data_IF_448618256705
#
_entry.id   IF_448618256705
#
_cell.length_a   1.000
_cell.length_b   1.000
_cell.length_c   1.000
_cell.angle_alpha   90.00
_cell.angle_beta   90.00
_cell.angle_gamma   90.00
#
_symmetry.space_group_name_H-M   'P 1'
#
loop_
_entity.id
_entity.type
_entity.pdbx_description
1 polymer ?
#
# COMPACT_ATOMS: atom_id res chain seq x y z
N UNK A 1 -6.34 -71.41 -33.51
CA UNK A 1 -6.12 -70.59 -34.70
C UNK A 1 -5.65 -68.99 -34.48
N UNK A 2 -4.59 -68.57 -35.45
CA UNK A 2 -4.36 -67.70 -35.33
C UNK A 2 -4.97 -66.17 -36.09
N UNK A 3 -5.02 -65.45 -34.76
CA UNK A 3 -5.44 -63.58 -35.31
C UNK A 3 -4.36 -62.71 -34.82
N UNK A 4 -2.96 -62.34 -34.99
CA UNK A 4 -2.34 -61.35 -34.92
C UNK A 4 -3.16 -60.04 -35.32
N UNK A 5 -3.21 -59.36 -34.70
CA UNK A 5 -3.80 -57.93 -35.13
C UNK A 5 -2.65 -56.77 -34.73
N UNK A 6 -2.59 -55.86 -35.75
CA UNK A 6 -1.42 -55.00 -36.44
C UNK A 6 -1.15 -53.80 -35.49
N UNK A 7 -0.38 -53.76 -35.02
CA UNK A 7 0.35 -52.48 -34.97
C UNK A 7 -0.05 -51.34 -35.57
N UNK A 8 -0.56 -49.86 -34.78
CA UNK A 8 -0.73 -48.77 -35.17
C UNK A 8 0.48 -47.65 -34.02
N UNK A 9 1.35 -47.36 -34.29
CA UNK A 9 1.93 -46.52 -33.53
C UNK A 9 1.48 -45.14 -33.99
N UNK A 10 0.59 -44.37 -33.22
CA UNK A 10 0.70 -42.82 -33.77
C UNK A 10 1.45 -42.10 -33.31
N UNK A 11 2.73 -41.55 -33.45
CA UNK A 11 3.09 -40.86 -32.33
C UNK A 11 3.12 -39.52 -32.61
N UNK A 12 2.34 -38.73 -31.75
CA UNK A 12 1.85 -37.32 -32.31
C UNK A 12 2.58 -36.62 -31.14
N UNK A 13 3.62 -35.67 -31.97
CA UNK A 13 4.73 -34.98 -31.61
C UNK A 13 4.00 -33.49 -31.80
N UNK A 14 3.32 -33.14 -30.22
CA UNK A 14 2.87 -32.20 -30.52
C UNK A 14 4.06 -30.83 -29.43
N UNK A 15 4.76 -29.90 -31.12
CA UNK A 15 5.14 -29.20 -30.85
C UNK A 15 5.34 -27.91 -29.35
N UNK A 16 6.24 -28.27 -28.37
CA UNK A 16 6.08 -27.13 -27.58
C UNK A 16 6.19 -25.81 -27.94
N UNK A 17 5.50 -25.09 -28.43
CA UNK A 17 5.65 -23.70 -28.50
C UNK A 17 6.08 -23.32 -27.22
N UNK A 18 7.19 -22.73 -26.49
CA UNK A 18 8.21 -22.43 -25.43
C UNK A 18 7.46 -20.59 -26.11
N UNK A 19 6.42 -20.53 -25.46
CA UNK A 19 6.09 -19.16 -25.51
C UNK A 19 6.60 -18.20 -24.81
N UNK A 20 6.99 -17.09 -25.00
CA UNK A 20 8.23 -16.46 -24.61
C UNK A 20 7.35 -15.63 -23.69
N UNK A 21 7.86 -16.07 -22.24
CA UNK A 21 7.58 -15.15 -21.08
C UNK A 21 8.34 -14.02 -21.44
N UNK A 22 6.97 -12.52 -21.67
CA UNK A 22 7.55 -11.65 -21.75
C UNK A 22 6.80 -12.07 -19.95
N UNK A 23 8.46 -11.40 -19.31
CA UNK A 23 8.32 -11.06 -17.72
C UNK A 23 7.61 -9.94 -18.03
N UNK A 24 6.57 -10.10 -16.87
CA UNK A 24 5.96 -8.80 -16.54
C UNK A 24 6.88 -8.14 -15.68
N UNK A 25 6.94 -6.20 -15.83
CA UNK A 25 7.38 -5.50 -15.17
C UNK A 25 7.57 -5.80 -13.51
N UNK A 26 8.31 -6.11 -13.04
CA UNK A 26 8.02 -6.08 -11.22
C UNK A 26 7.71 -4.64 -11.27
N UNK A 27 6.45 -4.77 -10.61
CA UNK A 27 5.92 -4.02 -9.65
C UNK A 27 6.78 -3.72 -8.79
N UNK A 28 7.54 -2.71 -8.63
CA UNK A 28 8.55 -1.65 -7.79
C UNK A 28 7.58 -1.08 -6.67
N UNK A 29 6.76 -1.61 -6.07
CA UNK A 29 6.19 -0.53 -4.77
C UNK A 29 6.72 -1.38 -4.07
N UNK A 30 8.39 -1.18 -3.93
CA UNK A 30 9.30 -1.68 -2.31
C UNK A 30 8.98 -0.33 -1.58
N UNK A 31 8.17 -0.60 -0.44
CA UNK A 31 8.38 1.07 0.55
C UNK A 31 9.72 0.77 0.92
N UNK A 32 10.63 2.29 0.81
CA UNK A 32 11.23 2.47 2.18
C UNK A 32 10.97 2.75 3.51
N UNK A 33 10.45 2.17 4.49
CA UNK A 33 10.63 2.08 5.85
C UNK A 33 11.17 3.24 6.63
N UNK A 34 10.67 4.79 6.33
CA UNK A 34 11.11 6.05 6.83
C UNK A 34 10.95 6.69 8.68
N UNK A 35 10.92 5.91 9.22
CA UNK A 35 10.96 5.88 10.48
C UNK A 35 11.42 7.73 11.04
N UNK A 36 10.77 8.25 11.17
CA UNK A 36 10.98 9.72 11.97
C UNK A 36 11.50 10.81 10.35
N UNK A 37 11.46 10.70 9.22
CA UNK A 37 12.28 11.55 8.03
C UNK A 37 11.38 13.11 7.69
N UNK A 38 12.03 13.70 7.67
CA UNK A 38 11.27 15.04 7.53
C UNK A 38 11.80 15.06 6.18
N UNK A 39 10.75 14.86 5.07
CA UNK A 39 11.26 14.67 3.53
C UNK A 39 11.34 16.47 3.62
N UNK A 40 12.44 16.50 2.40
CA UNK A 40 12.63 17.91 1.67
C UNK A 40 12.08 17.99 0.91
N UNK A 41 11.36 16.82 0.32
CA UNK A 41 10.57 16.74 -1.33
C UNK A 41 9.71 15.86 -1.18
N UNK A 42 8.14 15.80 -1.53
CA UNK A 42 7.56 15.09 -1.81
C UNK A 42 6.62 15.07 -2.91
N UNK A 43 6.99 13.75 -3.26
CA UNK A 43 6.25 13.44 -5.03
C UNK A 43 5.24 12.33 -5.24
N UNK A 44 4.89 12.17 -5.98
CA UNK A 44 3.87 10.95 -6.80
C UNK A 44 4.23 9.78 -6.91
N UNK A 45 3.73 8.85 -6.41
CA UNK A 45 4.63 7.35 -7.39
C UNK A 45 3.42 7.10 -8.53
N UNK A 46 3.44 5.89 -9.11
CA UNK A 46 2.33 6.00 -10.18
C UNK A 46 1.08 5.53 -9.93
N UNK A 47 0.99 5.14 -8.37
CA UNK A 47 -0.01 5.25 -7.62
C UNK A 47 -0.85 6.23 -7.25
N UNK A 48 -0.18 7.24 -7.49
CA UNK A 48 -0.48 8.82 -6.73
C UNK A 48 -0.02 8.39 -5.40
N UNK A 49 0.48 8.36 -4.49
CA UNK A 49 0.89 7.71 -3.24
C UNK A 49 1.54 9.14 -2.80
N UNK A 50 1.88 9.74 -1.99
CA UNK A 50 2.85 10.81 -1.54
C UNK A 50 4.29 9.38 -0.86
N UNK A 51 5.64 9.87 -1.79
CA UNK A 51 6.91 9.39 -1.41
C UNK A 51 7.48 10.01 -1.04
N UNK A 52 8.69 10.18 -0.21
CA UNK A 52 10.10 10.53 -0.32
C UNK A 52 10.99 10.81 -1.42
N UNK A 53 11.01 11.85 -2.36
CA UNK A 53 11.93 11.90 -2.98
C UNK A 53 13.24 12.20 -2.88
N UNK A 54 14.10 10.90 -3.48
CA UNK A 54 15.50 10.63 -3.03
C UNK A 54 15.76 12.47 -3.79
N UNK A 55 16.70 12.83 -2.91
CA UNK A 55 17.01 14.54 -3.44
C UNK A 55 17.64 13.92 -5.15
N UNK A 56 17.67 14.69 -6.17
CA UNK A 56 17.80 14.45 -7.22
C UNK A 56 19.55 14.39 -7.74
N UNK A 57 19.98 13.17 -8.01
CA UNK A 57 21.11 13.21 -8.13
C UNK A 57 21.01 11.99 -9.55
N UNK A 58 21.05 13.49 -10.52
CA UNK A 58 21.82 12.74 -12.26
C UNK A 58 23.17 13.06 -12.14
N UNK A 59 23.58 11.93 -12.64
CA UNK A 59 24.80 10.96 -13.22
C UNK A 59 25.90 11.24 -12.21
N UNK A 60 26.74 10.17 -11.87
CA UNK A 60 27.96 9.83 -11.42
C UNK A 60 28.94 10.49 -12.00
N UNK A 61 30.28 11.10 -10.93
CA UNK A 61 31.27 11.48 -11.35
C UNK A 61 32.18 12.39 -10.11
N UNK A 62 32.75 11.85 -9.49
CA UNK A 62 34.15 11.67 -8.71
C UNK A 62 34.18 13.41 -8.01
N UNK A 63 34.93 13.23 -6.64
CA UNK A 63 35.46 14.42 -5.80
C UNK A 63 36.45 15.46 -6.51
N UNK A 64 35.98 16.59 -5.66
CA UNK A 64 36.94 17.57 -5.30
C UNK A 64 36.92 18.77 -4.71
N UNK A 65 36.66 19.56 -3.48
CA UNK A 65 36.71 20.53 -2.72
C UNK A 65 36.94 21.61 -3.76
N UNK A 66 36.11 22.57 -3.22
CA UNK A 66 36.22 24.24 -3.28
C UNK A 66 35.00 25.00 -2.99
N UNK A 67 35.28 25.73 -1.68
CA UNK A 67 33.97 26.49 -0.93
C UNK A 67 33.62 27.75 -1.95
N UNK A 68 32.84 28.00 -2.50
CA UNK A 68 31.58 29.55 -2.08
C UNK A 68 30.53 29.25 -2.12
N UNK A 69 30.07 29.85 -1.17
CA UNK A 69 28.00 29.79 -1.00
C UNK A 69 27.91 31.22 -1.58
N UNK A 70 26.56 31.03 -2.23
CA UNK A 70 25.77 32.21 -2.22
C UNK A 70 24.49 31.13 -3.09
N UNK A 71 23.97 31.42 -1.73
CA UNK A 71 22.57 31.25 -2.01
C UNK A 71 21.56 31.98 -2.89
N UNK A 72 20.48 31.52 -4.04
CA UNK A 72 19.17 31.85 -3.93
C UNK A 72 18.08 30.98 -4.35
N UNK A 73 18.06 29.97 -3.71
CA UNK A 73 16.16 29.07 -3.82
C UNK A 73 15.92 28.88 -2.94
N UNK A 74 14.95 29.51 -1.80
CA UNK A 74 14.42 28.96 -1.03
C UNK A 74 13.16 27.81 -1.01
N UNK A 75 13.50 26.44 -0.84
CA UNK A 75 12.74 25.25 -1.18
C UNK A 75 12.24 25.14 0.03
N UNK A 76 10.71 25.55 -0.06
CA UNK A 76 10.01 25.73 1.10
C UNK A 76 9.72 23.91 1.05
N UNK A 77 10.13 23.46 1.95
CA UNK A 77 9.97 22.04 2.56
C UNK A 77 8.20 22.15 3.01
N UNK A 78 6.95 21.82 1.74
CA UNK A 78 6.17 21.36 2.42
C UNK A 78 6.12 20.42 3.20
N UNK A 79 5.23 20.30 3.92
CA UNK A 79 4.86 19.17 5.05
C UNK A 79 3.51 18.04 4.62
N UNK A 80 3.38 16.61 4.92
CA UNK A 80 3.26 15.80 4.32
C UNK A 80 1.37 16.25 4.81
N UNK A 81 1.19 16.94 5.54
CA UNK A 81 -0.27 17.76 5.92
C UNK A 81 -0.58 18.47 4.78
N UNK A 82 0.23 19.73 4.29
CA UNK A 82 0.11 20.01 3.18
C UNK A 82 -0.06 19.38 2.03
N UNK A 83 0.84 18.74 1.98
CA UNK A 83 1.03 17.53 0.52
C UNK A 83 -0.31 16.57 0.26
N UNK A 84 -0.92 16.53 1.41
CA UNK A 84 -2.32 15.06 0.99
C UNK A 84 -3.48 16.15 0.26
N UNK A 85 -4.19 15.77 -0.63
CA UNK A 85 -5.09 16.15 -1.45
C UNK A 85 -6.52 15.86 -0.72
N UNK A 86 -7.51 16.29 -1.23
CA UNK A 86 -8.48 15.27 -0.94
C UNK A 86 -9.00 14.48 -2.38
N UNK A 87 -8.75 14.58 -3.17
CA UNK A 87 -8.87 13.67 -4.18
C UNK A 87 -7.43 12.34 -4.94
N UNK A 88 -6.81 12.73 -3.75
CA UNK A 88 -5.90 11.97 -3.75
C UNK A 88 -6.14 10.39 -3.09
N UNK A 89 -5.59 9.39 -3.55
CA UNK A 89 -5.75 7.84 -3.06
C UNK A 89 -4.48 7.30 -2.53
N UNK A 90 -4.97 7.57 -1.15
CA UNK A 90 -3.25 7.34 -0.20
C UNK A 90 -3.52 6.02 0.32
N UNK A 91 -2.44 5.19 0.65
CA UNK A 91 -2.22 3.75 1.29
C UNK A 91 -1.09 3.67 2.15
N UNK A 92 -0.20 4.35 2.31
CA UNK A 92 0.44 4.05 3.08
C UNK A 92 0.07 5.08 4.68
N UNK A 93 0.98 4.42 5.62
CA UNK A 93 0.86 4.80 6.75
C UNK A 93 0.98 6.44 7.28
N UNK A 94 2.28 6.87 6.57
CA UNK A 94 1.94 8.87 6.84
C UNK A 94 0.97 9.76 6.16
N UNK A 95 0.67 8.94 4.52
CA UNK A 95 0.41 9.51 3.91
C UNK A 95 -1.56 9.52 3.93
N UNK A 96 -1.69 8.45 4.84
CA UNK A 96 -3.12 7.93 5.10
C UNK A 96 -3.35 8.88 6.63
N UNK A 97 -2.46 8.76 7.56
CA UNK A 97 -2.25 9.15 8.80
C UNK A 97 -2.86 11.08 8.85
N UNK A 98 -1.63 11.97 7.87
CA UNK A 98 -1.96 12.79 7.14
C UNK A 98 -3.16 13.30 6.71
N UNK A 99 -3.59 12.95 5.85
CA UNK A 99 -5.45 12.56 5.20
C UNK A 99 -6.63 12.64 6.25
N UNK A 100 -6.18 11.54 7.21
CA UNK A 100 -7.53 11.52 8.22
C UNK A 100 -7.46 13.13 8.69
N UNK A 101 -5.77 13.27 9.08
CA UNK A 101 -5.76 14.85 9.91
C UNK A 101 -6.57 15.82 9.61
N UNK A 102 -6.24 15.76 8.14
CA UNK A 102 -6.60 17.01 7.35
C UNK A 102 -8.12 16.98 7.46
N UNK A 103 -8.42 15.78 6.85
CA UNK A 103 -10.16 15.64 6.51
C UNK A 103 -11.02 14.96 7.73
N UNK A 104 -10.63 14.56 8.55
CA UNK A 104 -11.33 13.52 9.49
C UNK A 104 -11.90 12.79 8.82
N UNK A 105 -11.85 11.92 7.86
CA UNK A 105 -12.07 10.58 6.68
C UNK A 105 -11.18 9.97 6.34
N UNK A 106 -11.35 8.76 6.02
CA UNK A 106 -10.38 7.91 4.87
C UNK A 106 -10.59 8.63 3.63
N UNK A 107 -9.54 8.67 3.09
CA UNK A 107 -9.09 8.41 1.04
C UNK A 107 -10.49 7.45 0.53
N UNK A 108 -10.83 7.94 -0.08
CA UNK A 108 -11.93 7.23 -1.22
C UNK A 108 -11.66 6.35 -1.91
N UNK A 109 -10.56 5.36 -1.83
CA UNK A 109 -10.02 4.33 -2.00
C UNK A 109 -10.32 2.91 -0.98
N UNK A 110 -10.86 3.99 0.38
CA UNK A 110 -11.33 2.78 1.48
C UNK A 110 -12.78 2.59 1.33
N UNK A 111 -12.91 1.39 1.63
CA UNK A 111 -14.85 0.54 2.32
C UNK A 111 -14.55 0.28 3.29
N UNK A 112 -15.14 -0.05 4.08
CA UNK A 112 -15.71 -1.51 5.12
C UNK A 112 -15.68 -2.40 4.48
N UNK A 113 -15.20 -3.54 5.70
CA UNK A 113 -15.11 -4.96 5.29
C UNK A 113 -16.12 -5.68 4.55
N UNK A 114 -17.61 -5.11 5.56
CA UNK A 114 -18.80 -5.66 4.41
C UNK A 114 -18.86 -5.09 3.00
N UNK A 115 -18.65 -3.62 3.00
CA UNK A 115 -18.45 -2.77 1.33
C UNK A 115 -17.63 -3.96 0.87
N UNK A 116 -16.23 -4.29 1.12
CA UNK A 116 -15.17 -5.16 0.33
C UNK A 116 -15.81 -6.63 0.45
N UNK A 117 -16.28 -7.14 1.09
CA UNK A 117 -17.03 -8.55 0.93
C UNK A 117 -18.03 -8.36 -0.14
N UNK A 118 -18.69 -7.66 -0.36
CA UNK A 118 -19.72 -7.14 -1.15
C UNK A 118 -19.43 -7.10 -2.45
N UNK A 119 -18.06 -6.34 -2.57
CA UNK A 119 -17.48 -5.95 -3.64
C UNK A 119 -16.88 -7.30 -4.54
N UNK A 120 -16.00 -7.93 -3.83
CA UNK A 120 -15.14 -9.23 -3.74
C UNK A 120 -16.10 -10.00 -5.05
N UNK A 121 -17.22 -10.59 -4.15
CA UNK A 121 -18.52 -11.28 -4.50
C UNK A 121 -18.59 -10.93 -6.03
N UNK A 122 -19.01 -9.64 -5.94
CA UNK A 122 -19.49 -8.92 -7.40
C UNK A 122 -18.49 -8.66 -8.12
N UNK A 123 -17.25 -8.49 -7.99
CA UNK A 123 -16.36 -8.21 -9.24
C UNK A 123 -15.67 -10.10 -9.53
N UNK A 124 -15.49 -11.17 -8.71
CA UNK A 124 -14.80 -12.21 -8.72
C UNK A 124 -15.95 -13.33 -9.08
N UNK A 125 -17.45 -12.95 -9.30
CA UNK A 125 -18.41 -14.33 -9.09
C UNK A 125 -18.04 -15.06 -8.07
N UNK A 126 -17.62 -15.42 -6.89
CA UNK A 126 -16.40 -16.46 -5.92
C UNK A 126 -17.66 -15.62 -4.31
N UNK A 127 -18.43 -16.62 -3.98
CA UNK A 127 -18.09 -16.66 -2.71
C UNK A 127 -17.14 -16.38 -1.93
N UNK A 128 -17.41 -14.84 -0.95
CA UNK A 128 -16.37 -14.91 0.43
C UNK A 128 -16.34 -15.77 1.28
N UNK A 129 -14.77 -15.98 1.48
CA UNK A 129 -14.38 -16.95 2.57
C UNK A 129 -13.93 -16.79 3.88
N UNK A 130 -12.80 -15.73 3.14
CA UNK A 130 -11.54 -14.77 4.51
C UNK A 130 -11.05 -13.94 3.68
N UNK A 131 -10.36 -13.22 4.22
CA UNK A 131 -9.05 -12.16 3.51
C UNK A 131 -7.83 -12.73 3.55
N UNK A 132 -7.91 -13.86 2.66
CA UNK A 132 -6.51 -14.34 2.36
C UNK A 132 -5.89 -13.97 0.87
N UNK A 133 -6.09 -12.61 0.79
CA UNK A 133 -6.26 -12.12 -0.79
C UNK A 133 -5.62 -10.56 -0.41
N UNK A 134 -5.08 -9.79 -1.47
CA UNK A 134 -4.53 -8.58 -1.31
C UNK A 134 -5.69 -8.10 -2.04
N UNK A 135 -6.76 -7.47 -1.26
CA UNK A 135 -7.89 -6.52 -1.92
C UNK A 135 -7.59 -5.32 -2.85
N UNK A 136 -6.44 -4.11 -2.64
CA UNK A 136 -6.56 -3.66 -3.90
C UNK A 136 -5.88 -3.99 -4.97
N UNK A 137 -4.91 -5.17 -5.13
CA UNK A 137 -4.87 -5.63 -6.72
C UNK A 137 -6.16 -6.64 -7.05
N UNK A 138 -6.96 -6.97 -6.74
CA UNK A 138 -7.99 -7.93 -6.17
C UNK A 138 -9.01 -7.61 -6.91
N UNK A 139 -9.60 -6.12 -5.87
CA UNK A 139 -10.76 -5.30 -6.22
C UNK A 139 -10.74 -3.97 -6.22
N UNK A 140 -9.39 -3.44 -5.97
CA UNK A 140 -9.22 -2.23 -5.88
C UNK A 140 -9.46 -0.92 -5.12
N UNK A 141 -9.45 -1.76 -3.82
CA UNK A 141 -9.90 -1.24 -2.63
C UNK A 141 -8.85 -1.41 -1.66
N UNK A 142 -8.68 -0.48 -0.33
CA UNK A 142 -8.48 -0.69 1.30
C UNK A 142 -9.66 -1.07 1.37
N UNK A 143 -9.17 -1.44 2.82
CA UNK A 143 -10.33 -1.83 3.60
C UNK A 143 -10.00 -1.01 5.03
N UNK A 144 -11.28 -0.42 5.73
CA UNK A 144 -11.39 0.27 6.47
C UNK A 144 -12.74 1.21 7.08
N UNK A 145 -12.24 1.79 8.13
CA UNK A 145 -13.83 2.48 8.37
C UNK A 145 -14.57 1.82 9.42
N UNK A 146 -14.09 0.10 10.06
CA UNK A 146 -14.93 -0.33 11.00
C UNK A 146 -14.36 0.15 12.29
N UNK A 147 -15.36 0.30 13.11
CA UNK A 147 -15.05 0.29 14.43
C UNK A 147 -14.54 -0.54 15.06
N UNK A 148 -13.14 -0.37 15.60
CA UNK A 148 -12.29 -1.05 16.20
C UNK A 148 -12.66 -0.51 17.97
N UNK A 149 -13.08 -1.96 18.34
CA UNK A 149 -13.45 -2.45 19.64
C UNK A 149 -12.81 -1.78 21.05
N UNK A 150 -11.36 -2.07 21.07
CA UNK A 150 -9.99 -1.89 22.06
C UNK A 150 -10.46 -2.63 23.02
N UNK A 151 -10.50 -4.24 23.02
CA UNK A 151 -11.33 -5.15 23.99
C UNK A 151 -9.67 -5.30 25.00
N UNK A 152 -8.86 -5.08 24.63
CA UNK A 152 -7.49 -5.12 25.12
C UNK A 152 -7.30 -3.63 26.21
N UNK A 153 -7.86 -3.04 25.47
CA UNK A 153 -7.83 -1.65 26.93
C UNK A 153 -6.24 -1.42 26.30
N UNK A 154 -5.53 -1.68 24.99
CA UNK A 154 -4.27 -1.22 25.21
C UNK A 154 -4.17 0.53 24.15
N UNK A 155 -5.28 1.07 24.43
CA UNK A 155 -5.87 2.40 23.88
C UNK A 155 -6.45 3.30 24.68
N UNK A 156 -6.12 4.44 25.26
CA UNK A 156 -7.29 5.16 25.95
C UNK A 156 -8.52 4.76 25.55
N UNK A 157 -9.57 5.03 26.42
CA UNK A 157 -10.80 5.07 26.20
C UNK A 157 -11.63 6.11 25.34
N UNK A 158 -12.08 5.49 24.06
CA UNK A 158 -13.29 6.11 23.48
C UNK A 158 -13.41 5.56 22.61
N UNK A 159 -14.04 6.10 21.17
CA UNK A 159 -14.89 5.44 19.67
C UNK A 159 -13.52 5.41 18.46
N UNK A 160 -12.76 4.47 18.29
CA UNK A 160 -12.16 4.26 17.48
C UNK A 160 -12.88 3.61 16.23
N UNK A 161 -12.01 3.80 15.33
CA UNK A 161 -11.97 3.37 14.07
C UNK A 161 -10.70 2.54 13.56
N UNK A 162 -10.58 1.62 12.52
CA UNK A 162 -9.46 1.17 11.99
C UNK A 162 -9.51 1.10 10.81
N UNK A 163 -8.25 0.84 10.20
CA UNK A 163 -8.11 1.58 8.30
C UNK A 163 -6.96 0.60 8.24
N UNK A 164 -6.85 -0.29 7.19
CA UNK A 164 -5.78 -1.14 6.71
C UNK A 164 -4.67 -0.22 5.71
N UNK A 165 -3.44 -0.32 6.01
CA UNK A 165 -2.47 0.53 5.13
C UNK A 165 -1.31 -0.79 4.69
N UNK A 166 -0.26 0.07 3.74
CA UNK A 166 0.59 -1.15 3.37
C UNK A 166 0.36 -2.68 3.53
N UNK A 167 -0.97 -2.74 2.43
CA UNK A 167 -0.87 -4.12 1.93
C UNK A 167 0.74 -4.66 1.40
N UNK A 168 0.39 -6.38 1.92
CA UNK A 168 1.59 -7.44 1.63
C UNK A 168 1.31 -7.37 0.27
N UNK A 169 1.95 -8.14 -0.63
CA UNK A 169 1.83 -8.40 -1.98
C UNK A 169 0.56 -9.63 -2.08
N UNK A 170 0.59 -10.18 -1.03
CA UNK A 170 -0.23 -11.58 -1.27
C UNK A 170 -1.70 -11.61 -0.15
N UNK A 171 -1.77 -10.82 0.49
CA UNK A 171 -2.64 -10.44 1.92
C UNK A 171 -3.01 -8.73 2.62
N UNK A 172 -3.82 -8.73 3.32
CA UNK A 172 -3.91 -7.42 3.87
C UNK A 172 -2.73 -6.72 4.95
N UNK A 173 -2.02 -8.07 4.94
CA UNK A 173 -0.56 -7.48 5.79
C UNK A 173 -1.19 -7.29 7.42
N UNK A 174 0.06 -7.12 8.23
CA UNK A 174 -0.56 -6.46 9.69
C UNK A 174 -0.50 -5.09 10.14
N UNK A 175 -0.25 -4.29 9.33
CA UNK A 175 -0.08 -2.74 9.74
C UNK A 175 -1.50 -2.25 9.67
N UNK A 176 -1.75 -1.46 10.29
CA UNK A 176 -3.26 -0.38 10.46
C UNK A 176 -3.00 0.74 11.30
N UNK A 177 -3.73 1.41 10.88
CA UNK A 177 -3.93 2.63 11.34
C UNK A 177 -5.58 2.66 12.60
N UNK A 178 -5.54 3.08 13.51
CA UNK A 178 -6.41 2.91 14.60
C UNK A 178 -6.65 4.59 15.14
N UNK A 179 -7.97 5.26 14.81
CA UNK A 179 -8.10 6.45 14.80
C UNK A 179 -9.34 6.99 15.20
N UNK A 180 -9.68 8.13 15.63
CA UNK A 180 -10.77 9.11 16.10
C UNK A 180 -10.31 10.37 15.63
N UNK A 181 -11.62 10.98 15.69
CA UNK A 181 -11.87 12.45 15.41
C UNK A 181 -10.53 13.62 16.26
N UNK A 182 -10.16 14.51 15.68
CA UNK A 182 -9.19 15.26 15.73
C UNK A 182 -7.85 15.39 15.95
N UNK A 183 -7.56 14.19 15.03
CA UNK A 183 -6.48 13.95 14.35
C UNK A 183 -6.03 12.62 15.82
N UNK A 184 -6.72 11.92 16.30
CA UNK A 184 -6.52 11.07 17.40
C UNK A 184 -5.98 9.68 16.39
N UNK A 185 -4.48 9.61 16.01
CA UNK A 185 -4.13 8.16 15.92
C UNK A 185 -3.17 7.47 16.57
N UNK A 186 -3.35 6.02 15.80
CA UNK A 186 -2.29 5.13 16.58
C UNK A 186 -2.07 3.96 15.70
N UNK A 187 -0.62 3.66 15.38
CA UNK A 187 -0.05 2.66 14.45
C UNK A 187 -0.05 1.38 15.22
N UNK A 188 -0.12 0.37 14.87
CA UNK A 188 0.03 -1.18 14.51
C UNK A 188 0.86 -1.58 13.49
N UNK A 189 2.34 -2.00 14.20
CA UNK A 189 2.78 -2.82 12.81
C UNK A 189 2.72 -4.38 12.85
N UNK A 190 2.08 -5.04 13.97
CA UNK A 190 1.90 -6.51 14.74
C UNK A 190 0.61 -6.92 14.58
N UNK A 191 -0.18 -6.82 13.81
CA UNK A 191 -1.84 -7.22 14.03
C UNK A 191 -2.31 -6.99 15.41
N UNK A 192 -2.49 -5.61 16.23
CA UNK A 192 -3.22 -4.90 17.11
C UNK A 192 -2.19 -5.84 18.48
N UNK A 193 -0.83 -6.28 18.32
CA UNK A 193 -0.18 -6.67 19.29
C UNK A 193 -0.19 -5.30 20.52
N UNK A 194 0.86 -4.01 19.53
CA UNK A 194 1.04 -3.08 20.25
C UNK A 194 0.85 -1.86 19.37
N UNK A 195 0.95 -0.30 19.64
CA UNK A 195 0.26 0.79 19.67
C UNK A 195 1.80 1.34 19.70
N UNK A 196 1.88 2.52 18.63
CA UNK A 196 2.56 3.83 18.47
C UNK A 196 1.75 4.99 18.54
N UNK A 197 1.58 6.24 19.14
CA UNK A 197 0.78 7.11 18.96
C UNK A 197 1.83 7.61 17.61
N UNK A 198 1.01 8.38 16.62
CA UNK A 198 1.42 8.80 15.54
C UNK A 198 1.25 10.49 16.14
N UNK A 199 2.11 11.54 15.52
CA UNK A 199 2.70 12.70 15.68
C UNK A 199 2.91 13.31 14.23
N UNK A 200 1.42 13.79 13.67
CA UNK A 200 1.70 14.41 11.85
C UNK A 200 1.89 15.90 12.05
N UNK A 201 2.79 16.26 11.72
CA UNK A 201 3.43 17.44 11.04
C UNK A 201 2.79 18.01 9.99
#
# INVERSE_FOLDING_TARGET
MKSIKVLFLATAACFFASACTVSAPEDNCKEASYDNIMCYEYSRDDCGNIICAPPSSSDSKKISSSSTVKSSSSEKSKTILEAVQESGKYTTRDSVAAYLCKFDKLPTNYVTQNEGKSLYESKTGKAFDKWNFNPWTTIGVMIGGDKFANNEGLLPKGTYHEADIDYSAKNRGTKRLVYQSDCVIYYTADHYESFSKLEIQ
#
